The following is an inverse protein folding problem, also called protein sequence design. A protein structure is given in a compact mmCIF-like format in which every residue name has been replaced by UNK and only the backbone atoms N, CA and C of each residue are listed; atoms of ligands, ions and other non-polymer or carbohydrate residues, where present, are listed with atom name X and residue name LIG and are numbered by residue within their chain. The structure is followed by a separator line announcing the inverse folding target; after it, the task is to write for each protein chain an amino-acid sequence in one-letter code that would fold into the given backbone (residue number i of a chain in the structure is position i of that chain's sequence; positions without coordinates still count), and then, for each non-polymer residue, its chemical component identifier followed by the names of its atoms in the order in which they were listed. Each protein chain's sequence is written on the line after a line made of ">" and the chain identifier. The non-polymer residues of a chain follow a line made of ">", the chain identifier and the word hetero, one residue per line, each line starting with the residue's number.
data_IF_261397249787
#
_entry.id   IF_261397249787
#
_cell.length_a   1.000
_cell.length_b   1.000
_cell.length_c   1.000
_cell.angle_alpha   90.00
_cell.angle_beta   90.00
_cell.angle_gamma   90.00
#
_symmetry.space_group_name_H-M   'P 1'
#
loop_
_entity.id
_entity.type
_entity.pdbx_description
1 polymer ?
#
# COMPACT_ATOMS: atom_id res chain seq x y z
N UNK A 1 6.57 -42.07 -28.03
CA UNK A 1 7.83 -41.57 -27.44
C UNK A 1 8.12 -40.92 -28.88
N UNK A 2 8.74 -39.56 -28.25
CA UNK A 2 8.88 -38.75 -27.35
C UNK A 2 8.87 -37.44 -27.70
N UNK A 3 8.00 -36.44 -28.38
CA UNK A 3 8.13 -35.00 -29.02
C UNK A 3 7.83 -34.23 -28.29
N UNK A 4 7.40 -34.22 -26.63
CA UNK A 4 7.05 -33.47 -26.13
C UNK A 4 7.61 -32.70 -25.00
N UNK A 5 8.62 -33.34 -24.80
CA UNK A 5 9.91 -33.28 -23.58
C UNK A 5 10.90 -31.75 -23.54
N UNK A 6 10.84 -31.19 -24.74
CA UNK A 6 12.04 -30.54 -25.06
C UNK A 6 11.52 -28.63 -25.02
N UNK A 7 10.21 -28.72 -24.31
CA UNK A 7 10.24 -27.09 -23.61
C UNK A 7 9.17 -26.90 -22.59
N UNK A 8 9.66 -27.27 -21.28
CA UNK A 8 9.32 -27.13 -20.24
C UNK A 8 9.00 -25.78 -19.87
N UNK A 9 9.25 -25.03 -20.30
CA UNK A 9 9.21 -23.81 -19.87
C UNK A 9 9.34 -23.13 -20.94
N UNK A 10 7.81 -22.05 -21.26
CA UNK A 10 7.55 -21.02 -22.24
C UNK A 10 8.05 -19.72 -21.77
N UNK A 11 8.83 -19.43 -22.45
CA UNK A 11 9.82 -17.91 -22.26
C UNK A 11 8.83 -16.60 -22.78
N UNK A 12 8.04 -15.88 -22.21
CA UNK A 12 7.58 -14.91 -22.52
C UNK A 12 8.21 -13.69 -22.43
N UNK A 13 8.45 -12.76 -23.92
CA UNK A 13 9.58 -11.49 -23.93
C UNK A 13 8.69 -10.86 -24.27
N UNK A 14 8.50 -9.44 -23.46
CA UNK A 14 7.53 -8.40 -23.60
C UNK A 14 8.81 -7.09 -23.84
N UNK A 15 8.54 -6.50 -25.35
CA UNK A 15 9.08 -5.34 -25.13
C UNK A 15 8.35 -3.89 -25.03
N UNK A 16 8.97 -3.20 -23.87
CA UNK A 16 7.94 -1.54 -22.94
C UNK A 16 8.69 -0.85 -24.24
N UNK A 17 8.58 0.29 -24.53
CA UNK A 17 9.52 1.39 -25.39
C UNK A 17 11.11 1.57 -24.84
N UNK A 18 11.31 1.54 -23.16
CA UNK A 18 12.64 1.64 -22.82
C UNK A 18 13.29 0.62 -22.62
N UNK A 19 12.38 -0.79 -22.09
CA UNK A 19 13.08 -1.69 -21.27
C UNK A 19 12.09 -3.24 -21.83
N UNK A 20 12.88 -4.48 -21.52
CA UNK A 20 12.51 -5.80 -22.37
C UNK A 20 12.37 -6.41 -21.15
N UNK A 21 11.22 -7.25 -20.83
CA UNK A 21 10.96 -7.89 -19.41
C UNK A 21 10.55 -8.91 -20.00
N UNK A 22 11.54 -10.39 -19.20
CA UNK A 22 11.29 -11.94 -19.76
C UNK A 22 10.58 -12.32 -18.55
N UNK A 23 9.85 -13.06 -18.78
CA UNK A 23 8.78 -14.10 -17.66
C UNK A 23 9.07 -15.63 -18.06
N UNK A 24 9.37 -16.28 -17.25
CA UNK A 24 9.39 -17.50 -17.38
C UNK A 24 8.12 -18.24 -16.76
N UNK A 25 6.94 -19.35 -17.73
CA UNK A 25 6.06 -20.28 -17.00
C UNK A 25 6.23 -21.43 -17.18
N UNK A 26 5.53 -22.15 -16.71
CA UNK A 26 4.97 -23.73 -17.04
C UNK A 26 3.84 -23.67 -17.33
N UNK A 27 2.83 -22.78 -17.33
CA UNK A 27 1.41 -23.10 -17.78
C UNK A 27 1.19 -21.76 -18.94
N UNK A 28 1.48 -23.21 -20.36
CA UNK A 28 1.38 -22.79 -21.47
C UNK A 28 0.05 -22.36 -22.24
N UNK A 29 -1.04 -22.43 -21.52
CA UNK A 29 -2.62 -22.41 -21.75
C UNK A 29 -2.75 -20.59 -21.23
N UNK A 30 -2.13 -20.14 -21.13
CA UNK A 30 -1.89 -18.80 -20.27
C UNK A 30 -1.94 -17.55 -21.40
N UNK A 31 -2.90 -16.46 -21.30
CA UNK A 31 -2.28 -15.46 -22.06
C UNK A 31 -1.47 -14.78 -21.40
N UNK A 32 -0.14 -14.42 -22.28
CA UNK A 32 1.13 -13.45 -22.07
C UNK A 32 0.23 -12.25 -20.81
N UNK A 33 -0.66 -11.68 -21.37
CA UNK A 33 -0.73 -10.56 -20.68
C UNK A 33 -1.30 -11.02 -18.90
N UNK A 34 -2.08 -11.99 -18.82
CA UNK A 34 -2.25 -12.41 -17.51
C UNK A 34 -1.16 -12.63 -16.44
N UNK A 35 -0.15 -13.91 -17.19
CA UNK A 35 1.18 -13.74 -16.76
C UNK A 35 1.68 -13.09 -16.40
N UNK A 36 2.07 -11.08 -17.02
CA UNK A 36 2.20 -10.24 -16.39
C UNK A 36 1.67 -10.04 -15.02
N UNK A 37 0.72 -10.16 -15.46
CA UNK A 37 -0.25 -9.47 -13.85
C UNK A 37 -0.04 -10.74 -12.97
N UNK A 38 0.18 -11.74 -12.94
CA UNK A 38 0.12 -12.91 -12.03
C UNK A 38 1.63 -12.24 -11.51
N UNK A 39 2.75 -12.58 -12.29
CA UNK A 39 4.15 -11.52 -11.70
C UNK A 39 4.01 -10.01 -11.19
N UNK A 40 3.33 -9.30 -11.43
CA UNK A 40 3.17 -7.85 -11.31
C UNK A 40 2.21 -8.15 -9.51
N UNK A 41 1.67 -9.29 -9.31
CA UNK A 41 1.11 -9.90 -7.92
C UNK A 41 2.41 -10.22 -6.84
N UNK A 42 3.41 -10.86 -7.28
CA UNK A 42 4.70 -10.80 -6.54
C UNK A 42 4.84 -10.19 -5.63
N UNK A 43 4.82 -8.93 -6.09
CA UNK A 43 5.39 -7.73 -5.10
C UNK A 43 4.53 -7.39 -4.12
N UNK A 44 2.80 -7.99 -4.30
CA UNK A 44 2.14 -7.67 -2.89
C UNK A 44 2.82 -8.33 -1.58
N UNK A 45 3.32 -10.11 -2.15
CA UNK A 45 4.30 -10.70 -0.74
C UNK A 45 5.42 -9.51 -0.39
N UNK A 46 6.21 -8.73 -0.74
CA UNK A 46 7.27 -7.88 -0.52
C UNK A 46 6.64 -6.78 0.98
N UNK A 47 5.32 -6.07 0.04
CA UNK A 47 4.22 -5.11 0.77
C UNK A 47 3.94 -5.68 1.88
N UNK A 48 3.10 -7.39 2.12
CA UNK A 48 2.94 -7.31 3.40
C UNK A 48 4.14 -7.95 4.49
N UNK A 49 5.61 -8.51 4.09
CA UNK A 49 6.32 -8.52 4.90
C UNK A 49 7.09 -7.51 5.22
N UNK A 50 6.49 -6.22 4.40
CA UNK A 50 7.16 -4.89 5.02
C UNK A 50 6.27 -4.43 6.14
N UNK A 51 4.85 -4.93 6.02
CA UNK A 51 3.96 -3.99 6.92
C UNK A 51 3.87 -5.15 8.42
N UNK A 52 4.80 -6.67 8.10
CA UNK A 52 4.62 -7.56 9.04
C UNK A 52 5.78 -6.64 10.12
N UNK A 53 7.12 -6.52 9.10
CA UNK A 53 7.93 -6.39 9.99
C UNK A 53 7.71 -4.85 10.81
N UNK A 54 6.90 -3.70 10.00
CA UNK A 54 6.69 -2.65 11.12
C UNK A 54 5.56 -2.73 11.56
N UNK A 55 4.92 -3.61 11.70
CA UNK A 55 4.01 -3.56 13.04
C UNK A 55 4.33 -4.57 14.05
N UNK A 56 5.38 -5.59 13.93
CA UNK A 56 5.82 -6.22 15.12
C UNK A 56 7.30 -5.65 15.31
N UNK A 57 7.77 -5.19 15.66
CA UNK A 57 9.55 -4.92 16.76
C UNK A 57 9.82 -6.07 16.91
N UNK A 58 10.22 -7.04 16.23
CA UNK A 58 11.00 -8.22 16.92
C UNK A 58 11.82 -7.53 18.10
N UNK A 59 12.21 -6.67 18.39
CA UNK A 59 13.08 -5.91 18.96
C UNK A 59 12.78 -6.59 21.01
N UNK A 60 11.40 -7.65 21.13
CA UNK A 60 11.42 -7.69 22.51
C UNK A 60 10.99 -8.87 22.47
N UNK A 61 11.12 -10.36 22.79
CA UNK A 61 10.46 -11.33 22.89
C UNK A 61 9.75 -11.43 23.86
N UNK A 62 8.63 -12.30 23.86
CA UNK A 62 7.57 -12.23 25.05
C UNK A 62 8.01 -13.39 26.17
N UNK A 63 9.35 -14.19 25.91
CA UNK A 63 9.84 -15.10 26.52
C UNK A 63 11.22 -15.92 25.42
N UNK A 64 12.15 -16.40 26.12
CA UNK A 64 13.07 -16.88 25.31
C UNK A 64 12.92 -18.39 24.94
N UNK A 65 11.89 -18.42 24.76
CA UNK A 65 11.48 -19.86 24.24
C UNK A 65 11.28 -19.93 22.63
N UNK A 66 11.39 -21.08 21.78
CA UNK A 66 11.70 -21.29 20.73
C UNK A 66 9.68 -21.40 20.55
N UNK A 67 9.06 -22.29 21.09
CA UNK A 67 7.88 -22.10 21.12
C UNK A 67 7.30 -20.76 21.54
N UNK A 68 7.82 -20.40 22.42
CA UNK A 68 7.08 -18.81 22.54
C UNK A 68 7.09 -17.69 21.28
N UNK A 69 8.04 -17.92 20.76
CA UNK A 69 8.63 -17.07 19.22
C UNK A 69 7.71 -17.62 18.29
N UNK A 70 7.28 -18.77 18.03
CA UNK A 70 6.31 -19.50 17.03
C UNK A 70 5.24 -18.77 17.13
N UNK A 71 4.38 -19.15 18.60
CA UNK A 71 3.11 -19.00 18.55
C UNK A 71 3.07 -17.32 19.05
N UNK A 72 4.18 -16.39 18.98
CA UNK A 72 4.21 -14.88 18.73
C UNK A 72 4.05 -14.52 17.01
N UNK A 73 4.57 -14.97 16.69
CA UNK A 73 4.92 -14.85 14.68
C UNK A 73 3.57 -15.55 14.52
N UNK A 74 3.08 -16.86 14.89
CA UNK A 74 1.34 -17.23 14.60
C UNK A 74 0.14 -15.69 15.00
N UNK A 75 0.45 -15.30 16.28
CA UNK A 75 -0.48 -14.28 16.42
C UNK A 75 0.05 -13.11 15.44
N UNK A 76 0.82 -12.95 15.44
CA UNK A 76 1.21 -11.46 14.23
C UNK A 76 1.04 -11.67 12.73
N UNK A 77 0.80 -12.95 12.71
CA UNK A 77 0.26 -13.35 11.02
C UNK A 77 -1.36 -12.99 11.45
N UNK A 78 -1.82 -13.60 12.00
CA UNK A 78 -3.62 -13.87 12.33
C UNK A 78 -3.24 -11.86 13.09
N UNK A 79 -3.15 -11.62 13.14
CA UNK A 79 -3.50 -10.17 14.04
C UNK A 79 -3.39 -8.97 12.51
N UNK A 80 -2.50 -9.26 11.28
CA UNK A 80 -2.04 -8.88 10.36
C UNK A 80 -3.31 -8.91 9.88
N UNK A 81 -3.92 -10.31 9.30
CA UNK A 81 -4.92 -10.51 8.60
C UNK A 81 -6.04 -9.85 8.93
N UNK A 82 -6.29 -9.83 10.54
CA UNK A 82 -7.52 -9.50 10.42
C UNK A 82 -7.61 -7.94 10.35
N UNK A 83 -6.50 -6.78 10.83
CA UNK A 83 -6.28 -5.78 10.34
C UNK A 83 -6.70 -5.24 9.18
N UNK A 84 -6.21 -6.16 7.97
CA UNK A 84 -6.16 -6.12 6.66
C UNK A 84 -7.89 -6.06 6.18
N UNK A 85 -8.58 -7.08 6.79
CA UNK A 85 -9.79 -7.02 6.12
C UNK A 85 -10.36 -5.99 6.94
N UNK A 86 -10.20 -5.62 8.08
CA UNK A 86 -10.99 -4.36 8.82
C UNK A 86 -10.71 -3.16 8.12
N UNK A 87 -9.63 -3.17 7.33
CA UNK A 87 -9.33 -1.71 6.43
C UNK A 87 -10.09 -2.01 5.15
N UNK A 88 -9.80 -3.09 4.22
CA UNK A 88 -10.81 -3.26 3.29
C UNK A 88 -12.12 -3.24 3.44
N UNK A 89 -13.28 -3.54 4.69
CA UNK A 89 -14.14 -3.40 4.94
C UNK A 89 -14.56 -1.70 4.94
N UNK A 90 -13.92 -1.21 5.57
CA UNK A 90 -14.15 0.50 6.38
C UNK A 90 -13.65 1.38 4.79
N UNK A 91 -13.01 1.09 3.63
CA UNK A 91 -13.33 1.48 2.22
C UNK A 91 -13.00 3.60 2.68
N UNK A 92 -11.17 3.30 3.06
CA UNK A 92 -10.58 4.23 2.64
C UNK A 92 -10.77 5.87 2.79
N UNK A 93 -10.93 6.16 4.06
CA UNK A 93 -9.98 7.62 4.34
C UNK A 93 -8.56 7.46 5.16
N UNK A 94 -8.77 6.64 6.44
CA UNK A 94 -8.35 6.30 7.33
C UNK A 94 -6.62 5.67 6.86
N UNK A 95 -5.62 6.29 7.77
CA UNK A 95 -4.31 4.86 7.24
C UNK A 95 -4.34 4.29 8.28
N UNK A 96 -3.46 2.86 7.83
CA UNK A 96 -3.20 1.70 7.81
C UNK A 96 -3.02 1.80 8.93
N UNK A 97 -2.22 2.92 9.76
CA UNK A 97 -1.21 3.06 10.98
C UNK A 97 -2.39 3.21 11.89
N UNK A 98 -2.96 4.49 11.33
CA UNK A 98 -4.16 4.96 12.42
C UNK A 98 -4.79 4.07 12.66
N UNK A 99 -5.59 3.31 11.72
CA UNK A 99 -6.46 1.99 12.00
C UNK A 99 -5.06 1.55 13.34
N UNK A 100 -4.37 0.91 12.76
CA UNK A 100 -4.00 -0.10 13.81
C UNK A 100 -3.64 0.26 15.33
N UNK A 101 -3.49 1.92 15.49
CA UNK A 101 -3.42 2.67 16.68
C UNK A 101 -4.56 2.32 17.40
N UNK A 102 -6.07 2.47 16.84
CA UNK A 102 -7.37 2.50 17.17
C UNK A 102 -7.36 1.25 17.67
N UNK A 103 -7.07 0.45 16.75
CA UNK A 103 -7.53 -1.08 17.32
C UNK A 103 -6.85 -1.42 18.67
N UNK A 104 -5.46 -1.15 18.55
CA UNK A 104 -4.85 -1.83 20.07
C UNK A 104 -5.19 -0.57 21.35
N UNK A 105 -5.81 0.69 20.96
CA UNK A 105 -5.71 1.38 22.26
C UNK A 105 -7.37 0.47 22.13
N UNK A 106 -8.67 0.46 21.76
CA UNK A 106 -9.41 -0.50 21.62
C UNK A 106 -9.62 -1.83 21.64
N UNK A 107 -8.96 -2.68 21.87
CA UNK A 107 -8.85 -3.76 22.00
C UNK A 107 -9.23 -4.71 23.44
N UNK A 108 -9.09 -4.13 24.28
CA UNK A 108 -9.21 -3.85 25.43
C UNK A 108 -10.72 -3.70 26.22
N UNK A 109 -10.95 -2.92 25.36
CA UNK A 109 -11.94 -2.43 25.58
C UNK A 109 -13.65 -2.83 24.45
N UNK A 110 -14.77 -3.27 25.72
CA UNK A 110 -15.84 -3.68 24.42
C UNK A 110 -16.81 -2.71 23.98
N UNK A 111 -16.08 -2.39 22.70
CA UNK A 111 -16.69 -1.74 21.85
C UNK A 111 -16.76 -2.07 20.48
N UNK A 112 -17.39 -2.33 19.83
CA UNK A 112 -17.39 -1.97 18.29
C UNK A 112 -16.77 -1.75 17.56
N UNK A 113 -15.45 -2.16 17.06
CA UNK A 113 -14.30 -1.30 16.16
C UNK A 113 -15.08 -0.42 14.92
N UNK A 114 -16.35 -0.78 14.85
CA UNK A 114 -16.82 -0.34 13.36
C UNK A 114 -17.37 0.96 13.69
N UNK A 115 -18.08 0.91 14.65
CA UNK A 115 -18.83 2.22 14.92
C UNK A 115 -17.80 3.55 15.27
N UNK A 116 -16.53 2.72 15.95
CA UNK A 116 -15.23 3.54 16.45
C UNK A 116 -14.77 4.28 14.96
N UNK A 117 -14.55 3.73 13.77
CA UNK A 117 -14.03 4.28 12.74
C UNK A 117 -15.14 5.23 12.17
N UNK A 118 -16.74 4.84 12.03
CA UNK A 118 -17.73 5.99 11.63
C UNK A 118 -17.09 7.12 12.72
N UNK A 119 -17.10 7.22 13.59
CA UNK A 119 -16.53 8.37 14.08
C UNK A 119 -15.51 8.99 13.64
N UNK A 120 -14.55 8.44 13.56
CA UNK A 120 -13.44 9.21 12.84
C UNK A 120 -13.08 9.45 11.68
N UNK A 121 -14.28 8.92 10.81
CA UNK A 121 -14.31 9.16 9.62
C UNK A 121 -15.20 10.60 9.76
N UNK A 122 -16.50 10.52 10.25
CA UNK A 122 -17.22 11.96 10.41
C UNK A 122 -16.42 12.97 10.92
N UNK A 123 -15.74 12.95 11.82
CA UNK A 123 -15.23 14.20 12.50
C UNK A 123 -13.41 14.39 11.54
N UNK A 124 -12.91 13.21 10.38
CA UNK A 124 -12.39 14.13 9.70
C UNK A 124 -13.13 14.76 8.49
N UNK A 125 -14.25 14.76 8.11
CA UNK A 125 -14.84 15.28 7.37
C UNK A 125 -15.31 16.31 7.70
N UNK A 126 -16.08 16.37 9.12
CA UNK A 126 -16.31 18.20 9.75
C UNK A 126 -15.05 19.20 9.58
N UNK A 127 -13.49 18.42 10.21
CA UNK A 127 -12.68 18.80 9.80
C UNK A 127 -12.19 19.85 8.34
N UNK A 128 -12.48 18.79 7.59
CA UNK A 128 -12.09 19.22 6.48
C UNK A 128 -13.14 20.42 5.78
N UNK A 129 -14.28 20.51 6.00
CA UNK A 129 -15.43 21.51 6.02
C UNK A 129 -15.21 22.65 6.72
N UNK A 130 -14.98 22.97 7.86
CA UNK A 130 -14.28 23.97 8.61
C UNK A 130 -12.74 24.37 8.00
N UNK A 131 -11.96 23.23 7.01
CA UNK A 131 -10.89 24.39 6.75
C UNK A 131 -11.09 25.32 5.44
N UNK A 132 -10.61 26.28 5.71
CA UNK A 132 -11.19 27.54 4.43
C UNK A 132 -10.54 27.12 3.24
N UNK A 133 -11.67 27.45 2.19
CA UNK A 133 -10.94 27.37 1.23
C UNK A 133 -9.35 27.81 0.90
N UNK A 134 -8.72 26.92 0.24
CA UNK A 134 -7.03 27.38 0.11
C UNK A 134 -7.26 27.95 -1.74
N UNK A 135 -8.08 29.78 -1.44
CA UNK A 135 -7.60 30.25 -2.72
C UNK A 135 -6.16 30.25 -3.24
N UNK A 136 -5.67 29.59 -3.96
CA UNK A 136 -4.27 29.79 -4.36
C UNK A 136 -3.93 31.04 -4.46
N UNK A 137 -3.29 31.66 -4.25
CA UNK A 137 -2.42 32.71 -4.59
C UNK A 137 -2.31 32.82 -6.11
N UNK A 138 -3.05 33.84 -6.60
CA UNK A 138 -2.77 34.01 -8.14
C UNK A 138 -1.35 34.60 -8.42
N UNK A 139 -0.75 34.07 -8.81
CA UNK A 139 1.17 34.88 -8.66
C UNK A 139 0.75 36.11 -9.43
N UNK A 140 0.96 37.41 -8.54
CA UNK A 140 0.63 38.39 -9.45
C UNK A 140 2.22 38.80 -10.27
N UNK A 141 2.18 38.80 -11.90
CA UNK A 141 3.27 39.27 -12.23
C UNK A 141 3.54 40.95 -11.73
N UNK A 142 4.58 40.94 -10.95
CA UNK A 142 4.96 42.33 -10.30
C UNK A 142 5.99 42.38 -11.75
N UNK A 143 5.47 42.92 -12.97
CA UNK A 143 5.99 44.08 -13.64
C UNK A 143 7.00 45.85 -12.81
N UNK A 144 8.03 45.62 -12.35
CA UNK A 144 8.36 46.43 -11.68
C UNK A 144 8.13 47.56 -12.60
N UNK A 145 7.99 49.25 -12.41
CA UNK A 145 7.91 50.32 -13.11
C UNK A 145 9.29 50.49 -13.34
N UNK A 146 10.15 50.32 -14.48
CA UNK A 146 11.46 51.30 -14.02
C UNK A 146 12.24 51.41 -15.58
N UNK A 147 11.57 50.09 -16.72
CA UNK A 147 12.61 50.16 -17.88
C UNK A 147 11.63 50.44 -19.26
N UNK A 148 10.80 51.77 -19.22
CA UNK A 148 9.65 52.17 -20.09
C UNK A 148 11.27 53.73 -20.38
N UNK A 149 12.01 53.78 -21.27
CA UNK A 149 12.92 54.22 -21.54
C UNK A 149 14.13 53.99 -22.59
N UNK A 150 14.47 53.26 -23.23
CA UNK A 150 15.33 53.49 -23.87
C UNK A 150 15.17 52.77 -25.64
N UNK A 151 15.41 53.32 -26.87
CA UNK A 151 15.70 53.21 -28.22
C UNK A 151 13.90 53.42 -28.55
N UNK A 152 14.05 54.66 -28.81
CA UNK A 152 13.49 55.09 -30.24
C UNK A 152 14.61 55.14 -30.86
N UNK A 153 15.20 54.51 -32.28
CA UNK A 153 15.59 54.71 -33.77
C UNK A 153 14.95 53.72 -34.16
#
# INVERSE_FOLDING_TARGET
>A
MDLAATRLFCRISLVSLDSTFIYITNHVDIEAMQIVEIYKNRWQIEKFFKKLKQNFPLTYFLGDNVNAIEIQIWCALIALMLLQVLHKENTSTLAFSILASIVRLHLMNYISITHIIKHYKKKRERKKAISPPQTKPQAKQMIHPHLQGQLAF
#
